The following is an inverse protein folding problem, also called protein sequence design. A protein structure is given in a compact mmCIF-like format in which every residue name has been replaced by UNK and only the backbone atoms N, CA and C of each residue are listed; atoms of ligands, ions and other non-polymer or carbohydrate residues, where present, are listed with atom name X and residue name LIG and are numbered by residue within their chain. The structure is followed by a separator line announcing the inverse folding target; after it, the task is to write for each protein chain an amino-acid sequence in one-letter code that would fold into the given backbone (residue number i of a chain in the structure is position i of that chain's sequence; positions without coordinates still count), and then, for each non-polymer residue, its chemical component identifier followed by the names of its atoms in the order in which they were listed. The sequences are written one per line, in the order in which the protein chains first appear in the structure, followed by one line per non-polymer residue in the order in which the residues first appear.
data_IF_197048520733
#
_entry.id   IF_197048520733
#
_cell.length_a   1.000
_cell.length_b   1.000
_cell.length_c   1.000
_cell.angle_alpha   90.00
_cell.angle_beta   90.00
_cell.angle_gamma   90.00
#
_symmetry.space_group_name_H-M   'P 1'
#
loop_
_entity.id
_entity.type
_entity.pdbx_description
1 polymer ?
#
# COMPACT_ATOMS: atom_id res chain seq x y z
N UNK A 1 11.45 6.37 6.12
CA UNK A 1 10.22 5.50 6.97
C UNK A 1 10.66 4.23 7.96
N UNK A 2 10.24 3.85 8.77
CA UNK A 2 10.45 2.65 8.97
C UNK A 2 9.52 1.06 8.43
N UNK A 3 10.90 0.66 7.48
CA UNK A 3 10.47 -0.41 7.30
C UNK A 3 10.44 -1.86 8.29
N UNK A 4 9.48 -2.54 8.38
CA UNK A 4 9.07 -3.76 8.73
C UNK A 4 9.23 -4.93 7.56
N UNK A 5 10.77 -5.58 7.95
CA UNK A 5 10.50 -6.87 7.02
C UNK A 5 10.29 -8.14 7.17
N UNK A 6 8.57 -8.98 7.44
CA UNK A 6 8.32 -9.80 7.73
C UNK A 6 8.77 -11.22 7.00
N UNK A 7 8.83 -12.50 7.30
CA UNK A 7 9.37 -12.84 8.57
C UNK A 7 10.50 -12.07 9.54
N UNK A 8 11.39 -11.92 8.52
CA UNK A 8 12.49 -11.25 8.84
C UNK A 8 13.25 -10.73 7.73
N UNK A 9 14.20 -9.61 7.91
CA UNK A 9 14.85 -9.03 7.13
C UNK A 9 15.43 -9.85 5.37
N UNK A 10 16.03 -10.80 5.96
CA UNK A 10 16.37 -11.45 5.01
C UNK A 10 15.99 -12.64 4.05
N UNK A 11 14.64 -12.66 4.39
CA UNK A 11 13.77 -13.64 3.58
C UNK A 11 13.03 -12.31 2.80
N UNK A 12 12.88 -10.98 3.29
CA UNK A 12 12.18 -9.87 2.21
C UNK A 12 13.52 -9.75 1.14
N UNK A 13 14.59 -9.86 1.58
CA UNK A 13 15.61 -9.51 0.82
C UNK A 13 15.90 -10.23 -0.44
N UNK A 14 15.74 -11.89 0.21
CA UNK A 14 15.83 -13.14 -1.04
C UNK A 14 14.84 -12.98 -1.91
N UNK A 15 13.45 -12.35 -1.46
CA UNK A 15 12.44 -12.22 -2.10
C UNK A 15 12.36 -11.23 -3.33
N UNK A 16 13.32 -10.08 -3.03
CA UNK A 16 13.16 -8.90 -3.72
C UNK A 16 14.39 -9.17 -4.65
N UNK A 17 15.48 -10.33 -4.17
CA UNK A 17 16.72 -10.69 -5.25
C UNK A 17 15.99 -11.46 -6.09
N UNK A 18 15.21 -12.82 -5.90
CA UNK A 18 14.35 -13.43 -6.73
C UNK A 18 13.40 -13.16 -7.25
N UNK A 19 13.32 -11.49 -7.28
CA UNK A 19 12.08 -11.04 -8.22
C UNK A 19 10.21 -11.64 -7.56
N UNK A 20 10.48 -12.03 -6.23
CA UNK A 20 8.91 -12.71 -6.29
C UNK A 20 8.30 -11.55 -5.54
N UNK A 21 7.01 -11.62 -6.09
CA UNK A 21 5.80 -10.59 -5.42
C UNK A 21 5.67 -10.62 -3.72
N UNK A 22 5.64 -9.32 -3.43
CA UNK A 22 5.68 -8.31 -2.22
C UNK A 22 4.18 -8.07 -1.85
N UNK A 23 4.05 -7.75 -0.69
CA UNK A 23 2.51 -7.51 0.15
C UNK A 23 3.23 -6.19 0.60
N UNK A 24 2.94 -4.93 -0.06
CA UNK A 24 3.58 -3.94 1.11
C UNK A 24 2.13 -3.02 1.59
N UNK A 25 2.08 -2.65 2.89
CA UNK A 25 1.26 -1.79 3.36
C UNK A 25 1.85 -1.04 4.57
N UNK A 26 1.82 0.43 3.65
CA UNK A 26 2.29 1.64 4.59
C UNK A 26 1.10 2.33 5.12
N UNK A 27 1.17 2.61 6.35
CA UNK A 27 0.62 3.61 7.46
C UNK A 27 0.31 4.79 6.24
N UNK A 28 -1.41 5.45 6.59
CA UNK A 28 -1.34 6.32 5.73
C UNK A 28 -0.52 8.14 6.61
N UNK A 29 0.00 7.89 7.36
CA UNK A 29 1.26 8.62 7.92
C UNK A 29 2.27 8.67 6.84
N UNK A 30 2.61 7.72 6.22
CA UNK A 30 4.14 7.37 5.70
C UNK A 30 4.88 7.01 6.91
N UNK A 31 5.02 6.98 7.99
CA UNK A 31 5.99 6.95 8.82
C UNK A 31 6.53 5.09 8.54
N UNK A 32 5.51 4.46 8.51
CA UNK A 32 5.78 2.67 9.14
C UNK A 32 5.61 2.00 7.45
N UNK A 33 6.11 1.46 7.29
CA UNK A 33 5.54 -0.11 5.81
C UNK A 33 6.18 -1.02 7.09
N UNK A 34 5.47 -2.13 6.20
CA UNK A 34 5.29 -3.48 6.43
C UNK A 34 5.55 -4.19 5.33
N UNK A 35 6.43 -5.15 5.19
CA UNK A 35 6.73 -5.52 3.93
C UNK A 35 7.09 -7.25 3.87
N UNK A 36 6.43 -8.24 3.24
CA UNK A 36 6.47 -9.42 3.16
C UNK A 36 6.58 -10.05 1.94
N UNK A 37 6.90 -11.23 1.32
CA UNK A 37 6.85 -11.84 0.48
C UNK A 37 5.04 -12.63 0.12
N UNK A 38 4.29 -12.43 -1.15
CA UNK A 38 3.45 -12.45 -0.59
C UNK A 38 2.42 -13.65 -0.67
N UNK A 39 2.47 -14.92 -0.91
CA UNK A 39 2.75 -16.56 -0.73
C UNK A 39 2.87 -16.78 1.51
N UNK A 40 3.71 -15.68 2.08
CA UNK A 40 4.05 -15.65 3.19
C UNK A 40 2.80 -15.19 3.97
N UNK A 41 2.31 -14.09 3.36
CA UNK A 41 1.17 -13.30 4.31
C UNK A 41 -0.26 -13.63 3.70
N UNK A 42 -0.07 -13.96 2.31
CA UNK A 42 -1.15 -14.06 1.36
C UNK A 42 -2.32 -13.01 1.34
N UNK A 43 -2.52 -12.33 2.19
CA UNK A 43 -3.55 -10.76 2.47
C UNK A 43 -2.91 -10.27 2.96
N UNK A 44 -2.89 -8.74 2.67
CA UNK A 44 -2.61 -7.65 3.60
C UNK A 44 -3.13 -7.69 5.29
N UNK A 45 -4.63 -7.94 5.10
CA UNK A 45 -5.06 -7.88 6.64
C UNK A 45 -4.05 -9.02 7.61
N UNK A 46 -3.73 -10.27 6.64
CA UNK A 46 -2.92 -10.89 7.40
C UNK A 46 -1.58 -11.00 7.64
N UNK A 47 -0.93 -10.20 6.81
CA UNK A 47 0.22 -9.29 7.10
C UNK A 47 0.07 -8.47 8.85
N UNK A 48 -0.51 -7.88 8.40
CA UNK A 48 -0.33 -6.44 9.38
C UNK A 48 -0.71 -7.85 10.93
N UNK A 49 -1.34 -8.67 11.08
CA UNK A 49 -1.67 -9.37 11.80
C UNK A 49 0.03 -10.03 12.17
N UNK A 50 0.65 -10.93 11.54
CA UNK A 50 1.83 -11.50 11.79
C UNK A 50 2.52 -10.33 11.89
N UNK A 51 2.88 -8.98 11.82
CA UNK A 51 3.14 -7.88 12.22
C UNK A 51 3.35 -7.70 13.20
N UNK A 52 1.82 -8.20 13.72
CA UNK A 52 1.96 -7.62 15.63
C UNK A 52 0.86 -6.35 15.68
N UNK A 53 0.37 -6.39 14.46
CA UNK A 53 -0.63 -5.21 14.65
C UNK A 53 -2.05 -5.91 14.31
N UNK A 54 -3.15 -5.11 14.86
CA UNK A 54 -4.50 -5.93 14.54
C UNK A 54 -5.09 -5.73 13.27
N UNK A 55 -5.31 -6.74 12.97
CA UNK A 55 -5.99 -6.64 11.66
C UNK A 55 -7.23 -5.86 10.88
N UNK A 56 -7.66 -5.16 11.86
CA UNK A 56 -8.75 -4.57 11.69
C UNK A 56 -8.50 -3.13 11.23
N UNK A 57 -6.85 -2.76 11.80
CA UNK A 57 -6.39 -1.26 11.47
C UNK A 57 -5.98 -1.18 9.49
N UNK A 58 -6.59 -2.61 8.93
CA UNK A 58 -6.03 -2.25 7.23
C UNK A 58 -6.50 -0.99 7.01
N UNK A 59 -7.71 0.03 7.48
CA UNK A 59 -8.65 0.55 6.98
C UNK A 59 -7.40 2.31 7.36
N UNK A 60 -6.34 1.96 7.76
CA UNK A 60 -5.19 2.98 8.02
C UNK A 60 -3.85 2.51 7.08
N UNK A 61 -3.64 2.11 6.14
CA UNK A 61 -2.89 1.47 5.39
C UNK A 61 -3.22 1.35 4.22
N UNK A 62 -2.37 1.88 3.15
CA UNK A 62 -1.90 1.63 2.05
C UNK A 62 -1.75 0.61 1.81
N UNK A 63 -2.34 -0.22 0.96
CA UNK A 63 -2.19 -1.71 0.24
C UNK A 63 -1.69 -2.11 -1.23
N UNK A 64 -0.54 -2.31 -1.11
CA UNK A 64 0.15 -2.84 -2.43
C UNK A 64 0.26 -3.82 -2.79
N UNK A 65 0.45 -4.32 -3.70
CA UNK A 65 1.18 -5.58 -4.62
C UNK A 65 2.08 -4.80 -4.85
N UNK A 66 3.04 -5.55 -5.11
CA UNK A 66 4.51 -5.28 -5.60
C UNK A 66 5.75 -5.82 -5.98
N UNK A 67 5.82 -5.99 -7.60
CA UNK A 67 6.63 -6.51 -8.52
C UNK A 67 7.65 -6.24 -9.21
N UNK A 68 8.41 -6.05 -10.12
CA UNK A 68 9.26 -5.89 -10.81
C UNK A 68 8.43 -5.04 -12.12
N UNK A 69 7.28 -5.11 -12.28
CA UNK A 69 6.66 -4.60 -13.19
C UNK A 69 5.85 -3.08 -12.63
N UNK A 70 5.72 -3.05 -11.23
CA UNK A 70 4.31 -1.95 -11.07
C UNK A 70 4.53 -2.19 -9.71
N UNK A 71 3.82 -1.17 -9.10
CA UNK A 71 2.57 -1.66 -7.94
C UNK A 71 1.28 -1.08 -7.94
N UNK A 72 0.95 -2.52 -7.49
CA UNK A 72 -0.62 -2.20 -7.68
C UNK A 72 -1.00 -1.76 -6.32
N UNK A 73 -1.77 -0.60 -6.44
CA UNK A 73 -2.61 -0.24 -5.30
C UNK A 73 -3.67 -0.86 -5.18
N UNK A 74 -4.07 -1.30 -4.07
CA UNK A 74 -5.90 -1.27 -3.75
C UNK A 74 -6.61 0.06 -3.20
N UNK A 75 -6.93 0.92 -4.26
CA UNK A 75 -7.42 2.05 -3.91
C UNK A 75 -9.01 2.03 -3.24
N UNK A 76 -9.17 1.96 -2.15
CA UNK A 76 -10.49 2.23 -1.34
C UNK A 76 -9.84 3.06 -0.39
N UNK A 77 -10.30 4.45 -0.40
CA UNK A 77 -10.57 5.04 0.56
C UNK A 77 -11.77 4.97 1.31
N UNK A 78 -10.96 4.95 2.92
CA UNK A 78 -11.94 5.05 4.34
C UNK A 78 -13.23 6.37 4.17
N UNK A 79 -14.27 6.25 4.32
CA UNK A 79 -15.36 6.99 4.67
C UNK A 79 -14.81 8.31 5.49
N UNK A 80 -13.95 7.82 6.53
CA UNK A 80 -13.33 9.05 7.79
C UNK A 80 -11.87 9.47 7.21
N UNK A 81 -11.60 9.33 6.03
CA UNK A 81 -10.15 9.80 5.79
C UNK A 81 -10.11 11.01 6.27
N UNK A 82 -8.96 11.48 6.65
CA UNK A 82 -8.52 12.70 7.91
C UNK A 82 -9.78 14.33 7.88
N UNK A 83 -10.98 13.07 8.60
CA UNK A 83 -12.12 13.39 8.87
C UNK A 83 -13.22 14.28 8.02
N UNK A 84 -12.48 14.18 6.20
CA UNK A 84 -12.85 15.02 5.39
C UNK A 84 -14.56 14.93 4.76
N UNK A 85 -15.55 15.23 5.40
CA UNK A 85 -17.21 15.23 4.83
C UNK A 85 -17.61 14.86 3.46
N UNK A 86 -16.89 15.85 2.76
CA UNK A 86 -17.23 15.93 1.27
C UNK A 86 -16.61 14.75 0.55
N UNK A 87 -16.85 13.85 -0.61
CA UNK A 87 -16.29 12.80 -0.87
C UNK A 87 -15.14 12.71 -2.04
N UNK A 88 -15.95 13.97 -3.19
CA UNK A 88 -14.87 13.81 -3.53
C UNK A 88 -13.82 15.05 -3.56
N UNK A 89 -13.24 15.64 -2.43
CA UNK A 89 -12.17 15.84 -1.50
C UNK A 89 -11.67 15.02 -0.91
N UNK A 90 -12.08 14.19 -0.22
CA UNK A 90 -11.59 12.97 0.28
C UNK A 90 -10.86 12.37 -0.31
N UNK A 91 -11.35 11.61 -1.49
CA UNK A 91 -10.97 10.65 -2.44
C UNK A 91 -9.87 11.67 -3.27
N UNK A 92 -9.73 12.63 -3.62
CA UNK A 92 -8.73 13.32 -4.18
C UNK A 92 -7.65 13.58 -3.02
N UNK A 93 -7.68 13.91 -1.56
CA UNK A 93 -6.87 14.03 -0.73
C UNK A 93 -5.90 12.33 -0.72
N UNK A 94 -6.76 11.49 -0.71
CA UNK A 94 -6.29 10.32 -0.43
C UNK A 94 -5.77 9.84 -1.89
N UNK A 95 -5.61 10.11 -2.71
CA UNK A 95 -5.08 10.01 -4.06
C UNK A 95 -3.66 10.43 -3.92
N UNK A 96 -3.71 11.80 -3.39
CA UNK A 96 -2.44 12.87 -3.30
C UNK A 96 -1.84 12.48 -2.16
N UNK A 97 -1.88 12.25 -1.04
CA UNK A 97 -1.28 11.58 0.55
C UNK A 97 -0.38 9.78 -0.47
N UNK A 98 -1.69 9.18 -0.96
CA UNK A 98 -1.26 7.63 -1.55
C UNK A 98 -0.25 7.91 -2.31
N UNK A 99 0.07 8.29 -3.56
CA UNK A 99 0.84 9.05 -4.10
C UNK A 99 2.07 9.14 -3.73
N UNK A 100 2.76 10.35 -3.08
CA UNK A 100 3.63 10.68 -2.30
C UNK A 100 4.15 9.66 -1.62
N UNK A 101 3.40 9.18 -0.35
CA UNK A 101 4.14 7.88 0.83
C UNK A 101 3.76 6.63 0.22
N UNK A 102 3.34 5.95 -1.16
CA UNK A 102 3.95 5.20 -1.82
C UNK A 102 4.84 5.34 -2.58
N UNK A 103 5.13 6.14 -3.63
CA UNK A 103 6.32 6.90 -4.18
C UNK A 103 7.44 6.76 -3.17
N UNK A 104 7.73 7.45 -1.74
CA UNK A 104 8.69 7.37 -1.49
C UNK A 104 9.30 5.90 -0.78
N UNK A 105 7.93 4.85 -0.29
CA UNK A 105 8.11 3.43 0.16
C UNK A 105 8.65 3.08 -0.60
N UNK A 106 8.31 2.82 -2.41
CA UNK A 106 8.90 2.10 -3.42
C UNK A 106 10.08 2.47 -3.66
N UNK A 107 10.66 4.09 -3.27
CA UNK A 107 12.14 4.23 -3.58
C UNK A 107 13.00 4.26 -2.10
N UNK A 108 12.57 3.87 -0.63
CA UNK A 108 13.12 3.44 0.15
C UNK A 108 13.30 1.61 -0.14
N UNK A 109 12.32 0.88 -0.80
CA UNK A 109 13.02 -0.17 -1.19
C UNK A 109 13.57 -0.57 -2.49
N UNK A 110 13.99 0.36 -3.01
CA UNK A 110 14.96 0.32 -4.11
C UNK A 110 14.05 0.43 -5.54
N UNK A 111 12.78 -0.09 -5.77
CA UNK A 111 12.09 0.04 -6.60
C UNK A 111 11.61 1.40 -7.29
N UNK A 112 12.08 1.29 -8.95
CA UNK A 112 11.42 2.17 -9.71
C UNK A 112 10.38 2.02 -10.68
N UNK A 113 9.52 1.42 -9.90
CA UNK A 113 8.21 1.26 -11.01
C UNK A 113 7.09 2.23 -11.00
N UNK A 114 6.52 1.91 -12.04
CA UNK A 114 4.91 2.89 -11.40
C UNK A 114 3.90 2.27 -10.32
N UNK A 115 3.26 3.30 -9.87
CA UNK A 115 2.17 3.03 -9.35
C UNK A 115 1.16 3.00 -10.25
N UNK A 116 0.01 1.72 -9.88
CA UNK A 116 -0.88 1.40 -10.74
C UNK A 116 -2.36 1.10 -10.05
N UNK A 117 -3.49 1.55 -10.35
CA UNK A 117 -4.63 1.86 -9.77
C UNK A 117 -5.28 0.68 -10.54
N UNK A 118 -5.68 -0.66 -10.44
CA UNK A 118 -6.38 -1.34 -11.10
C UNK A 118 -7.37 -1.44 -11.54
N UNK A 119 -8.03 -1.87 -12.91
CA UNK A 119 -9.49 -1.07 -13.42
C UNK A 119 -10.81 -1.55 -11.84
N UNK A 120 -10.55 -2.70 -11.72
CA UNK A 120 -11.57 -2.83 -10.15
C UNK A 120 -11.78 -1.84 -9.32
N UNK A 121 -10.51 -0.80 -8.74
CA UNK A 121 -11.17 0.09 -7.96
C UNK A 121 -10.80 1.60 -8.26
N UNK A 122 -11.13 1.45 -10.05
CA UNK A 122 -11.20 2.75 -10.67
C UNK A 122 -12.88 3.27 -10.09
N UNK A 123 -13.60 2.64 -10.39
CA UNK A 123 -14.93 3.09 -9.82
C UNK A 123 -15.12 4.06 -8.83
N UNK A 124 -14.09 4.33 -8.00
CA UNK A 124 -13.56 5.38 -7.06
C UNK A 124 -12.59 6.72 -7.92
N UNK A 125 -12.37 6.31 -8.66
CA UNK A 125 -11.51 6.93 -10.05
C UNK A 125 -12.32 8.33 -10.53
N UNK A 126 -13.22 7.37 -11.79
CA UNK A 126 -13.76 7.39 -12.28
C UNK A 126 -14.94 9.03 -11.94
N UNK A 127 -15.10 8.80 -10.35
CA UNK A 127 -15.69 10.21 -9.91
C UNK A 127 -15.36 11.05 -9.95
N UNK A 128 -13.67 11.02 -9.87
CA UNK A 128 -13.35 12.10 -9.69
C UNK A 128 -12.68 13.26 -11.31
N UNK A 129 -12.78 12.25 -12.28
CA UNK A 129 -12.53 12.72 -13.55
C UNK A 129 -13.43 13.09 -14.39
N UNK A 130 -15.09 13.01 -13.67
CA UNK A 130 -16.11 13.41 -13.89
C UNK A 130 -16.52 14.95 -13.57
N UNK A 131 -16.26 15.76 -14.51
CA UNK A 131 -16.47 17.27 -14.62
C UNK A 131 -17.77 17.09 -15.47
#
# INVERSE_FOLDING_TARGET
MTIIKYPSENDVNTAISEKEPLLVLISFDGKTAIVSQIDEAMEHHILLAKAGFPSTDIDKYFRIVLDEDGADWTFVCPPDYKGIADKQRRITAFYKDGFAVISDALSELGFMVGINIPKRYRRHFDYMMSE
#
